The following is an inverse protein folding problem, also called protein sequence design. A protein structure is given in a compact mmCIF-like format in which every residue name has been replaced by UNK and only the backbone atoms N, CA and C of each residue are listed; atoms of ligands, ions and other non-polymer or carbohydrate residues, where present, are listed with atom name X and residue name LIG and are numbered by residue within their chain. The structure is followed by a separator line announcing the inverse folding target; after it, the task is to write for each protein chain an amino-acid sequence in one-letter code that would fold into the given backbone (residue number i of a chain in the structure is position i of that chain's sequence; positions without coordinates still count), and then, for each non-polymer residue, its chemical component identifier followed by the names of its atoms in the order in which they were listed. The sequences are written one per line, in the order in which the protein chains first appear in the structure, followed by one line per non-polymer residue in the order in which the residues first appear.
data_IF_123665677237
#
_entry.id   IF_123665677237
#
_cell.length_a   1.000
_cell.length_b   1.000
_cell.length_c   1.000
_cell.angle_alpha   90.00
_cell.angle_beta   90.00
_cell.angle_gamma   90.00
#
_symmetry.space_group_name_H-M   'P 1'
#
loop_
_entity.id
_entity.type
_entity.pdbx_description
1 polymer ?
#
# COMPACT_ATOMS: atom_id res chain seq x y z
N UNK A 1 -20.96 12.08 0.36
CA UNK A 1 -19.68 12.45 0.21
C UNK A 1 -18.63 11.87 0.20
N UNK A 2 -18.57 11.78 -1.49
CA UNK A 2 -17.47 10.52 -1.80
C UNK A 2 -16.04 11.17 -1.68
N UNK A 3 -14.93 10.07 -1.35
CA UNK A 3 -13.64 10.58 -0.69
C UNK A 3 -12.49 10.98 -2.29
N UNK A 4 -11.99 11.43 -1.89
CA UNK A 4 -11.02 11.99 -3.10
C UNK A 4 -10.11 10.39 -3.84
N UNK A 5 -9.84 9.59 -2.95
CA UNK A 5 -9.25 8.44 -3.17
C UNK A 5 -10.17 7.64 -4.06
N UNK A 6 -11.29 7.54 -3.62
CA UNK A 6 -12.69 6.75 -3.95
C UNK A 6 -12.85 7.17 -5.50
N UNK A 7 -12.90 8.65 -5.96
CA UNK A 7 -13.12 8.79 -6.77
C UNK A 7 -11.94 8.80 -8.01
N UNK A 8 -10.86 9.04 -7.44
CA UNK A 8 -9.70 8.30 -8.18
C UNK A 8 -9.60 6.97 -8.73
N UNK A 9 -10.20 6.04 -7.91
CA UNK A 9 -10.35 5.20 -8.12
C UNK A 9 -11.39 4.46 -8.63
N UNK A 10 -12.49 5.15 -8.88
CA UNK A 10 -13.50 4.69 -10.27
C UNK A 10 -12.87 5.50 -11.23
N UNK A 11 -12.29 6.21 -11.61
CA UNK A 11 -11.27 6.82 -12.72
C UNK A 11 -10.90 5.91 -13.23
N UNK A 12 -9.99 5.16 -12.65
CA UNK A 12 -8.80 3.92 -13.18
C UNK A 12 -9.82 2.91 -13.26
N UNK A 13 -10.32 2.55 -12.59
CA UNK A 13 -11.54 0.98 -12.71
C UNK A 13 -12.41 1.28 -13.57
N UNK A 14 -12.55 2.57 -14.37
CA UNK A 14 -13.43 2.48 -15.74
C UNK A 14 -12.50 2.79 -16.48
N UNK A 15 -10.93 3.09 -16.91
CA UNK A 15 -10.23 3.25 -17.84
C UNK A 15 -9.83 1.60 -18.52
N UNK A 16 -9.90 1.31 -19.52
CA UNK A 16 -9.71 0.24 -20.14
C UNK A 16 -8.06 -0.30 -19.44
N UNK A 17 -7.48 -1.72 -19.74
CA UNK A 17 -6.71 -2.31 -19.82
C UNK A 17 -5.76 -1.99 -20.56
N UNK A 18 -4.41 -1.42 -20.23
CA UNK A 18 -3.61 -1.03 -20.94
C UNK A 18 -3.99 0.67 -22.11
N UNK A 19 -4.68 1.10 -21.14
CA UNK A 19 -4.76 2.82 -21.22
C UNK A 19 -4.54 3.54 -20.02
N UNK A 20 -3.53 4.64 -20.34
CA UNK A 20 -3.38 5.31 -19.21
C UNK A 20 -4.56 6.28 -19.04
N UNK A 21 -4.74 6.01 -17.23
CA UNK A 21 -5.82 6.73 -16.60
C UNK A 21 -6.16 8.06 -17.06
N UNK A 22 -7.05 8.78 -17.54
CA UNK A 22 -7.17 10.73 -17.61
C UNK A 22 -7.09 11.41 -15.89
N UNK A 23 -5.51 11.24 -15.08
CA UNK A 23 -5.49 11.66 -13.87
C UNK A 23 -4.75 13.53 -14.68
N UNK A 24 -5.49 14.33 -13.29
CA UNK A 24 -4.36 14.84 -13.13
C UNK A 24 -3.28 14.56 -12.67
N UNK A 25 -2.27 15.31 -12.97
CA UNK A 25 -1.15 15.78 -12.18
C UNK A 25 -0.80 15.48 -10.36
N UNK A 26 -2.09 16.25 -10.04
CA UNK A 26 -2.37 16.06 -8.65
C UNK A 26 -3.08 15.23 -8.25
N UNK A 27 -3.83 14.39 -9.13
CA UNK A 27 -4.71 13.27 -8.92
C UNK A 27 -3.42 12.53 -8.77
N UNK A 28 -2.41 11.77 -9.49
CA UNK A 28 -1.62 11.22 -9.93
C UNK A 28 -0.32 10.81 -8.68
N UNK A 29 0.23 12.08 -7.99
CA UNK A 29 0.55 12.24 -6.57
C UNK A 29 0.39 12.11 -5.53
N UNK A 30 -1.22 12.06 -5.65
CA UNK A 30 -2.25 11.76 -4.35
C UNK A 30 -2.06 10.17 -4.31
N UNK A 31 -2.60 10.10 -5.33
CA UNK A 31 -2.62 8.01 -5.49
C UNK A 31 -1.69 7.67 -5.03
N UNK A 32 -0.34 7.78 -5.85
CA UNK A 32 0.98 7.29 -5.60
C UNK A 32 1.59 7.10 -4.20
N UNK A 33 1.05 8.42 -3.27
CA UNK A 33 1.69 8.66 -1.92
C UNK A 33 0.80 7.68 -1.11
N UNK A 34 -0.49 7.82 -1.59
CA UNK A 34 -1.67 6.39 -0.69
C UNK A 34 -1.21 5.03 -1.50
N UNK A 35 -0.56 4.75 -2.38
CA UNK A 35 -0.21 3.46 -2.54
C UNK A 35 0.89 3.31 -1.84
N UNK A 36 2.29 4.33 -1.57
CA UNK A 36 3.17 4.25 -0.86
C UNK A 36 2.96 4.15 0.77
N UNK A 37 1.90 4.58 1.31
CA UNK A 37 1.52 4.48 2.79
C UNK A 37 0.93 2.92 2.26
N UNK A 38 0.48 2.43 1.66
CA UNK A 38 -0.34 1.23 1.75
C UNK A 38 0.67 0.50 2.21
N UNK A 39 2.06 0.53 1.01
CA UNK A 39 2.81 -0.96 1.12
C UNK A 39 3.41 -0.55 2.47
N UNK A 40 3.73 0.53 2.64
CA UNK A 40 4.87 0.57 4.38
C UNK A 40 3.74 -0.21 5.53
N UNK A 41 2.91 -0.02 5.40
CA UNK A 41 1.94 -0.22 6.23
C UNK A 41 1.78 -1.97 6.39
N UNK A 42 1.30 -2.36 5.00
CA UNK A 42 1.66 -4.19 4.66
C UNK A 42 2.76 -4.61 5.05
N UNK A 43 3.70 -3.85 4.64
CA UNK A 43 5.21 -4.37 4.81
C UNK A 43 6.04 -4.47 6.26
N UNK A 44 5.12 -3.52 7.19
CA UNK A 44 5.18 -3.43 8.71
C UNK A 44 4.28 -4.64 9.15
N UNK A 45 3.03 -4.75 8.35
CA UNK A 45 2.18 -5.70 9.27
C UNK A 45 2.55 -7.08 8.96
N UNK A 46 3.37 -7.52 7.72
CA UNK A 46 4.40 -8.56 7.59
C UNK A 46 5.74 -8.51 8.42
N UNK A 47 6.21 -7.45 9.08
CA UNK A 47 7.35 -7.56 10.12
C UNK A 47 6.98 -8.64 11.13
N UNK A 48 5.42 -7.76 11.55
CA UNK A 48 5.52 -8.16 12.69
C UNK A 48 4.35 -9.47 12.94
N UNK A 49 3.82 -10.00 11.72
CA UNK A 49 3.21 -11.11 11.61
C UNK A 49 4.47 -12.62 11.48
N UNK A 50 5.53 -12.30 10.62
CA UNK A 50 6.29 -13.33 10.51
C UNK A 50 7.06 -13.87 12.17
N UNK A 51 7.08 -14.68 12.43
CA UNK A 51 7.26 -15.49 13.74
C UNK A 51 8.94 -15.23 13.67
N UNK A 52 9.25 -14.88 15.11
CA UNK A 52 10.34 -14.31 15.38
C UNK A 52 11.41 -15.51 14.94
N UNK A 53 11.91 -16.25 13.42
CA UNK A 53 12.23 -17.04 12.48
C UNK A 53 13.78 -17.26 13.12
N UNK A 54 14.48 -15.78 14.23
CA UNK A 54 15.41 -16.45 14.76
C UNK A 54 15.00 -16.26 16.72
N UNK A 55 15.05 -17.44 16.55
CA UNK A 55 14.90 -18.05 18.15
C UNK A 55 15.35 -17.15 19.29
N UNK A 56 15.00 -16.77 20.07
CA UNK A 56 15.68 -15.69 21.02
C UNK A 56 17.15 -16.54 21.55
N UNK A 57 18.21 -15.36 21.41
CA UNK A 57 18.87 -16.01 21.90
C UNK A 57 19.48 -16.28 22.85
N UNK A 58 18.47 -15.92 24.41
CA UNK A 58 18.28 -15.85 25.53
C UNK A 58 17.80 -17.19 26.10
N UNK A 59 17.59 -18.12 25.13
CA UNK A 59 16.80 -19.68 25.35
C UNK A 59 17.34 -20.83 25.47
N UNK A 60 18.75 -20.59 25.49
CA UNK A 60 20.15 -21.50 25.71
C UNK A 60 21.39 -21.17 26.59
N UNK A 61 21.12 -20.38 27.66
CA UNK A 61 21.91 -20.41 28.55
C UNK A 61 21.58 -21.51 29.97
N UNK A 62 21.76 -22.69 29.74
CA UNK A 62 21.41 -23.81 30.65
C UNK A 62 23.18 -24.08 31.18
#
# INVERSE_FOLDING_TARGET
MVSRMEAIYRIIKSTPLGVEPDLSISQQLFYWRNMDRMARITANAAAFTTPATYGSPFVNSA
#
